data_IF_601969854287
#
_entry.id   IF_601969854287
#
_cell.length_a   1.000
_cell.length_b   1.000
_cell.length_c   1.000
_cell.angle_alpha   90.00
_cell.angle_beta   90.00
_cell.angle_gamma   90.00
#
_symmetry.space_group_name_H-M   'P 1'
#
loop_
_entity.id
_entity.type
_entity.pdbx_description
1 polymer ?
#
# COMPACT_ATOMS: atom_id res chain seq x y z
N UNK A 1 -19.01 32.42 -5.15
CA UNK A 1 -17.43 32.39 -4.95
C UNK A 1 -17.81 31.68 -3.14
N UNK A 2 -17.35 30.34 -3.07
CA UNK A 2 -17.04 29.93 -1.62
C UNK A 2 -15.77 29.40 -1.85
N UNK A 3 -14.71 29.39 -0.46
CA UNK A 3 -13.40 29.65 -0.24
C UNK A 3 -12.98 27.91 -0.84
N UNK A 4 -12.07 27.91 -1.10
CA UNK A 4 -11.10 26.81 -1.41
C UNK A 4 -11.54 25.53 -0.23
N UNK A 5 -11.99 24.50 -0.79
CA UNK A 5 -12.14 22.88 0.48
C UNK A 5 -10.78 22.51 -0.03
N UNK A 6 -10.26 22.70 0.74
CA UNK A 6 -8.40 22.31 0.71
C UNK A 6 -8.92 20.79 1.73
N UNK A 7 -8.44 19.77 0.34
CA UNK A 7 -9.03 18.69 0.88
C UNK A 7 -8.10 17.88 1.78
N UNK A 8 -7.76 17.46 2.93
CA UNK A 8 -6.83 17.47 3.13
C UNK A 8 -6.51 15.92 2.78
N UNK A 9 -5.61 16.17 1.46
CA UNK A 9 -5.80 14.36 1.29
C UNK A 9 -4.81 13.57 2.26
N UNK A 10 -5.89 12.90 2.60
CA UNK A 10 -5.13 11.75 3.68
C UNK A 10 -4.71 10.92 3.25
N UNK A 11 -3.43 10.39 3.50
CA UNK A 11 -2.68 9.21 2.80
C UNK A 11 -2.57 8.18 4.60
N UNK A 12 -2.53 6.85 3.47
CA UNK A 12 -1.92 6.08 4.39
C UNK A 12 -0.97 5.43 4.17
N UNK A 13 0.30 5.42 4.58
CA UNK A 13 1.63 4.75 4.63
C UNK A 13 1.46 3.07 4.91
N UNK A 14 1.24 2.15 3.98
CA UNK A 14 1.50 0.61 4.42
C UNK A 14 2.12 0.08 4.12
N UNK A 15 2.97 -0.36 5.36
CA UNK A 15 4.28 -1.43 5.18
C UNK A 15 3.81 -2.68 5.21
N UNK A 16 4.17 -3.13 4.10
CA UNK A 16 3.40 -4.95 3.98
C UNK A 16 4.65 -5.22 4.56
N UNK A 17 4.31 -6.44 5.39
CA UNK A 17 5.89 -7.56 5.81
C UNK A 17 5.66 -9.13 4.74
N UNK A 18 6.39 -9.35 3.87
CA UNK A 18 6.26 -10.90 3.32
C UNK A 18 6.98 -11.59 3.83
N UNK A 19 6.31 -12.92 4.09
CA UNK A 19 7.59 -14.23 4.40
C UNK A 19 9.16 -14.35 4.14
N UNK A 20 9.90 -14.61 4.09
CA UNK A 20 11.46 -14.69 3.34
C UNK A 20 10.91 -15.72 2.21
N UNK A 21 10.22 -16.69 2.14
CA UNK A 21 10.03 -17.47 1.02
C UNK A 21 9.50 -16.85 0.06
N UNK A 22 9.01 -15.46 0.82
CA UNK A 22 7.80 -15.30 -1.09
C UNK A 22 8.74 -14.81 -2.04
N UNK A 23 8.73 -15.12 -3.25
CA UNK A 23 9.06 -15.10 -4.55
C UNK A 23 10.00 -13.44 -4.11
N UNK A 24 11.28 -13.20 -4.88
CA UNK A 24 11.82 -12.10 -4.99
C UNK A 24 10.94 -11.50 -5.98
N UNK A 25 9.99 -11.49 -6.61
CA UNK A 25 9.58 -11.44 -7.79
C UNK A 25 8.64 -10.29 -7.70
N UNK A 26 9.33 -9.08 -8.09
CA UNK A 26 8.47 -7.73 -8.11
C UNK A 26 7.28 -7.22 -9.11
N UNK A 27 7.38 -8.58 -9.96
CA UNK A 27 6.27 -8.23 -11.17
C UNK A 27 4.41 -7.62 -9.81
N UNK A 28 4.03 -8.97 -9.45
CA UNK A 28 2.59 -8.79 -8.38
C UNK A 28 2.73 -7.61 -8.05
N UNK A 29 4.08 -6.90 -7.19
CA UNK A 29 3.85 -5.23 -6.48
C UNK A 29 3.89 -4.24 -7.24
N UNK A 30 4.18 -4.32 -8.40
CA UNK A 30 4.37 -3.51 -9.50
C UNK A 30 2.95 -3.46 -10.16
N UNK A 31 2.10 -4.44 -9.73
CA UNK A 31 0.73 -4.86 -10.46
C UNK A 31 0.05 -4.16 -9.27
N UNK A 32 0.22 -4.11 -8.44
CA UNK A 32 -0.46 -3.54 -7.21
C UNK A 32 0.00 -2.20 -6.93
N UNK A 33 0.70 -1.75 -7.52
CA UNK A 33 1.00 -0.28 -7.69
C UNK A 33 0.30 0.29 -8.73
N UNK A 34 0.35 -0.15 -10.17
CA UNK A 34 -0.57 -0.30 -11.22
C UNK A 34 -2.34 -0.20 -10.62
N UNK A 35 -2.73 -0.78 -10.31
CA UNK A 35 -4.21 -0.99 -9.62
C UNK A 35 -4.06 -0.15 -8.73
N UNK A 36 -3.74 -0.03 -7.79
CA UNK A 36 -3.38 0.87 -6.64
C UNK A 36 -2.87 1.85 -6.52
N UNK A 37 -3.07 3.50 -6.58
CA UNK A 37 -2.38 4.40 -6.54
C UNK A 37 -1.20 4.80 -5.72
N UNK A 38 -0.40 4.08 -5.61
CA UNK A 38 0.91 3.88 -4.79
C UNK A 38 2.29 3.78 -4.96
N UNK A 39 3.60 3.87 -4.27
CA UNK A 39 4.80 4.25 -4.33
C UNK A 39 5.26 2.64 -3.54
N UNK A 40 5.81 1.60 -4.78
CA UNK A 40 6.72 0.57 -4.09
C UNK A 40 8.39 1.32 -3.78
N UNK A 41 8.54 1.16 -2.53
CA UNK A 41 9.85 1.42 -1.58
C UNK A 41 10.43 0.22 -1.65
N UNK A 42 12.01 0.01 -2.76
CA UNK A 42 12.60 -1.53 -2.30
C UNK A 42 13.34 -1.37 -1.51
N UNK A 43 13.25 -1.76 -0.28
CA UNK A 43 14.45 -2.18 1.15
C UNK A 43 14.82 -2.99 0.51
N UNK A 44 16.45 -2.88 0.67
CA UNK A 44 17.61 -3.95 -0.35
C UNK A 44 17.85 -4.96 0.35
N UNK A 45 16.78 -5.43 1.68
CA UNK A 45 17.32 -6.44 2.24
C UNK A 45 16.02 -6.76 3.19
N UNK A 46 15.08 -6.16 2.82
CA UNK A 46 13.42 -6.79 4.01
C UNK A 46 12.97 -6.88 2.31
N UNK A 47 11.83 -7.91 2.15
CA UNK A 47 10.67 -8.07 1.78
C UNK A 47 9.42 -6.61 2.09
N UNK A 48 9.87 -5.90 2.29
CA UNK A 48 8.76 -4.70 2.83
C UNK A 48 8.50 -4.11 1.99
N UNK A 49 7.08 -4.17 1.60
CA UNK A 49 6.53 -3.24 0.21
C UNK A 49 5.51 -1.77 0.97
N UNK A 50 6.57 -0.85 0.68
CA UNK A 50 5.79 -0.01 1.26
C UNK A 50 4.59 0.39 -0.12
N UNK A 51 3.56 1.03 0.20
CA UNK A 51 2.38 1.68 -0.48
C UNK A 51 1.35 2.70 0.62
N UNK A 52 1.50 3.88 -0.57
CA UNK A 52 0.72 4.89 -0.02
C UNK A 52 -0.56 4.75 -0.88
N UNK A 53 -1.73 4.91 0.30
CA UNK A 53 -3.10 5.00 -0.73
C UNK A 53 -3.98 6.19 -0.32
N UNK A 54 -4.80 6.69 -1.01
CA UNK A 54 -5.50 7.71 -1.23
C UNK A 54 -6.73 7.01 -0.43
N UNK A 55 -6.51 6.38 0.97
CA UNK A 55 -7.91 6.11 1.40
C UNK A 55 -7.65 6.93 3.24
N UNK A 56 -8.73 7.14 3.71
CA UNK A 56 -8.79 7.32 5.08
C UNK A 56 -9.01 6.25 5.97
N UNK A 57 -9.47 4.89 5.46
CA UNK A 57 -9.83 4.06 6.07
C UNK A 57 -8.81 2.59 5.90
N UNK A 58 -8.12 2.52 7.13
CA UNK A 58 -7.45 0.99 6.74
C UNK A 58 -7.83 -0.03 7.01
N UNK A 59 -9.53 -0.17 7.11
CA UNK A 59 -9.61 -1.80 6.95
C UNK A 59 -10.06 -1.49 5.25
N UNK A 60 -10.41 -0.44 4.28
CA UNK A 60 -10.71 -0.21 3.10
C UNK A 60 -9.18 -0.68 2.51
N UNK A 61 -8.66 0.28 2.55
CA UNK A 61 -7.09 0.12 2.29
C UNK A 61 -6.63 -1.73 2.40
N UNK A 62 -6.44 -1.96 3.24
CA UNK A 62 -6.50 -3.59 3.60
C UNK A 62 -7.28 -4.25 3.00
N UNK A 63 -8.66 -4.60 2.50
CA UNK A 63 -9.52 -5.03 2.01
C UNK A 63 -8.93 -5.19 0.25
N UNK A 64 -8.63 -3.72 0.00
CA UNK A 64 -8.46 -3.63 -1.23
C UNK A 64 -6.87 -3.97 -1.61
N UNK A 65 -6.17 -3.75 -1.02
CA UNK A 65 -4.62 -4.85 -0.98
C UNK A 65 -4.91 -5.87 -1.32
N UNK A 66 -5.55 -6.76 -0.43
CA UNK A 66 -5.97 -8.08 0.17
C UNK A 66 -6.53 -8.60 -1.26
N UNK A 67 -7.34 -7.69 -1.75
CA UNK A 67 -7.99 -8.56 -3.34
C UNK A 67 -7.03 -8.29 -4.29
N UNK A 68 -5.79 -7.31 -4.12
CA UNK A 68 -5.09 -7.19 -5.65
C UNK A 68 -4.32 -8.35 -5.25
N UNK A 69 -3.26 -8.23 -4.36
CA UNK A 69 -2.62 -9.23 -3.59
C UNK A 69 -3.12 -10.89 -3.63
N UNK A 70 -4.17 -11.12 -3.45
CA UNK A 70 -5.12 -12.74 -4.03
C UNK A 70 -5.03 -12.29 -4.81
N UNK A 71 -5.51 -12.21 -5.80
CA UNK A 71 -5.28 -12.01 -7.70
C UNK A 71 -3.83 -12.34 -7.98
N UNK A 72 -2.76 -12.16 -7.60
CA UNK A 72 -1.61 -12.35 -7.72
C UNK A 72 -0.76 -13.22 -6.61
N UNK A 73 -2.06 -13.96 -5.82
CA UNK A 73 -1.03 -15.02 -5.42
C UNK A 73 0.02 -14.59 -4.05
N UNK A 74 -0.18 -13.34 -3.62
CA UNK A 74 0.71 -12.84 -2.82
C UNK A 74 0.28 -12.73 -1.25
N UNK A 75 0.65 -13.46 -0.31
CA UNK A 75 0.28 -13.41 0.97
C UNK A 75 1.09 -12.96 2.13
N UNK A 76 0.67 -11.48 2.53
CA UNK A 76 1.33 -10.93 3.23
C UNK A 76 1.10 -11.34 4.64
N UNK A 77 2.56 -11.22 5.70
CA UNK A 77 2.02 -11.94 6.81
C UNK A 77 1.75 -10.70 8.16
N UNK A 78 2.09 -9.94 7.65
CA UNK A 78 1.69 -8.67 8.44
C UNK A 78 1.41 -7.14 7.91
N UNK A 79 0.24 -6.62 7.99
CA UNK A 79 0.47 -4.98 7.70
C UNK A 79 0.23 -3.90 8.85
N UNK A 80 1.15 -3.10 8.30
CA UNK A 80 1.23 -2.32 9.32
C UNK A 80 0.88 -0.54 8.71
N UNK A 81 -0.32 0.15 9.12
CA UNK A 81 -0.65 1.29 8.28
C UNK A 81 -0.42 2.56 9.49
N UNK A 82 0.33 3.78 8.77
CA UNK A 82 0.57 4.41 9.36
C UNK A 82 0.08 5.69 8.82
N UNK A 83 -0.69 6.49 9.51
CA UNK A 83 -1.20 8.10 9.31
C UNK A 83 -0.68 8.75 8.91
N UNK A 84 -0.04 9.32 7.16
CA UNK A 84 0.49 10.34 6.88
C UNK A 84 -0.31 11.62 6.34
N UNK A 85 0.02 12.61 6.95
CA UNK A 85 -0.50 14.30 6.32
C UNK A 85 0.37 14.79 5.55
N UNK A 86 -0.14 14.99 4.22
CA UNK A 86 0.72 15.59 3.05
C UNK A 86 0.29 16.95 3.15
N UNK A 87 1.25 17.57 3.83
CA UNK A 87 0.89 19.29 4.13
C UNK A 87 1.01 19.58 3.01
#
# INVERSE_FOLDING_TARGET
>A
MAPDEHVVRRQLLVTVTFPPNTPNDWEPFRAVCSAVPSHLIEDQGSPCLVVMVDEVDEDSARAKLNEVFDVHGLQPISWEFTPCTIE
#
